data_IF_972722957592
#
_entry.id   IF_972722957592
#
_cell.length_a   1.000
_cell.length_b   1.000
_cell.length_c   1.000
_cell.angle_alpha   90.00
_cell.angle_beta   90.00
_cell.angle_gamma   90.00
#
_symmetry.space_group_name_H-M   'P 1'
#
loop_
_entity.id
_entity.type
_entity.pdbx_description
1 polymer ?
#
# COMPACT_ATOMS: atom_id res chain seq x y z
N UNK A 1 -22.19 -7.27 -19.13
CA UNK A 1 -22.43 -7.17 -17.90
C UNK A 1 -21.55 -6.35 -16.60
N UNK A 2 -21.98 -5.59 -15.55
CA UNK A 2 -21.40 -4.66 -14.92
C UNK A 2 -19.60 -5.33 -14.42
N UNK A 3 -18.52 -5.18 -14.13
CA UNK A 3 -17.91 -5.50 -13.75
C UNK A 3 -18.46 -6.17 -11.92
N UNK A 4 -17.75 -7.63 -11.54
CA UNK A 4 -17.36 -7.74 -9.85
C UNK A 4 -16.09 -7.35 -9.08
N UNK A 5 -16.52 -6.99 -8.26
CA UNK A 5 -15.48 -6.50 -7.75
C UNK A 5 -15.52 -6.77 -6.38
N UNK A 6 -14.46 -7.60 -5.46
CA UNK A 6 -13.87 -8.46 -4.61
C UNK A 6 -13.25 -7.47 -3.47
N UNK A 7 -14.23 -6.98 -2.32
CA UNK A 7 -13.15 -6.21 -1.41
C UNK A 7 -13.38 -7.17 -0.30
N UNK A 8 -11.69 -6.88 -0.13
CA UNK A 8 -11.22 -8.23 0.49
C UNK A 8 -10.50 -6.89 2.43
N UNK A 9 -10.92 -7.66 3.47
CA UNK A 9 -10.80 -7.15 4.31
C UNK A 9 -9.61 -8.09 5.36
N UNK A 10 -8.35 -8.09 5.27
CA UNK A 10 -7.88 -8.78 6.78
C UNK A 10 -8.04 -7.74 7.31
N UNK A 11 -8.80 -8.73 9.11
CA UNK A 11 -8.70 -7.79 10.34
C UNK A 11 -7.99 -9.15 11.65
N UNK A 12 -7.08 -7.99 12.40
CA UNK A 12 -6.97 -8.35 13.39
C UNK A 12 -6.65 -7.58 14.72
N UNK A 13 -7.55 -7.75 15.51
CA UNK A 13 -7.06 -6.62 16.99
C UNK A 13 -7.92 -5.04 16.56
N UNK A 14 -8.87 -5.21 15.37
CA UNK A 14 -8.96 -3.62 15.11
C UNK A 14 -10.63 -3.32 15.38
N UNK A 15 -11.12 -4.24 17.08
CA UNK A 15 -12.43 -3.91 17.40
C UNK A 15 -13.04 -2.58 17.25
N UNK A 16 -12.11 -1.32 17.69
CA UNK A 16 -12.08 0.04 17.68
C UNK A 16 -12.92 0.59 16.28
N UNK A 17 -12.19 -0.08 15.14
CA UNK A 17 -12.21 0.67 14.28
C UNK A 17 -13.16 0.06 12.79
N UNK A 18 -13.30 -1.80 12.80
CA UNK A 18 -13.32 -2.33 11.98
C UNK A 18 -15.37 -1.88 11.17
N UNK A 19 -15.66 -1.85 12.07
CA UNK A 19 -16.81 -1.42 11.67
C UNK A 19 -17.24 -0.06 10.95
N UNK A 20 -16.17 0.89 10.93
CA UNK A 20 -16.19 2.06 10.03
C UNK A 20 -15.55 1.45 8.82
N UNK A 21 -14.43 0.83 8.87
CA UNK A 21 -14.09 0.25 7.74
C UNK A 21 -15.34 -0.44 6.53
N UNK A 22 -15.84 -1.36 7.18
CA UNK A 22 -17.33 -2.50 6.65
C UNK A 22 -18.27 -1.00 6.09
N UNK A 23 -18.71 0.15 7.43
CA UNK A 23 -19.44 0.77 6.88
C UNK A 23 -19.55 1.94 5.63
N UNK A 24 -18.43 1.74 5.48
CA UNK A 24 -17.52 2.67 4.38
C UNK A 24 -17.76 2.19 2.57
N UNK A 25 -17.23 0.63 3.22
CA UNK A 25 -17.58 -0.05 1.91
C UNK A 25 -19.23 -0.19 1.07
N UNK A 26 -20.17 -0.77 2.63
CA UNK A 26 -21.39 -0.46 2.42
C UNK A 26 -22.26 0.77 1.47
N UNK A 27 -21.35 2.09 1.99
CA UNK A 27 -21.23 3.17 1.46
C UNK A 27 -21.38 3.23 -0.43
N UNK A 28 -20.24 2.37 -0.76
CA UNK A 28 -19.77 2.10 -2.13
C UNK A 28 -20.69 2.72 -3.12
N UNK A 29 -20.41 3.55 -4.10
CA UNK A 29 -21.29 3.86 -4.97
C UNK A 29 -21.41 2.46 -6.22
N UNK A 30 -20.35 1.94 -6.20
CA UNK A 30 -20.25 0.82 -7.14
C UNK A 30 -21.64 0.01 -6.51
N UNK A 31 -22.24 -1.10 -7.67
CA UNK A 31 -23.35 -1.86 -6.71
C UNK A 31 -22.97 -2.86 -6.90
N UNK A 32 -22.00 -3.77 -7.69
CA UNK A 32 -21.98 -4.80 -8.13
C UNK A 32 -20.68 -5.24 -7.50
N UNK A 33 -20.54 -5.79 -6.13
CA UNK A 33 -19.45 -5.94 -5.09
C UNK A 33 -19.76 -7.30 -4.18
N UNK A 34 -18.15 -8.00 -4.21
CA UNK A 34 -18.76 -9.12 -3.03
C UNK A 34 -17.68 -8.45 -1.95
N UNK A 35 -18.10 -9.19 -0.43
CA UNK A 35 -17.48 -8.88 0.44
C UNK A 35 -16.64 -10.05 1.15
N UNK A 36 -15.54 -9.92 1.45
CA UNK A 36 -14.81 -11.34 1.85
C UNK A 36 -13.97 -10.64 2.91
N UNK A 37 -14.02 -11.14 4.31
CA UNK A 37 -13.52 -10.96 5.64
C UNK A 37 -13.19 -11.51 6.44
N UNK A 38 -11.77 -11.64 6.72
CA UNK A 38 -11.07 -12.74 7.34
C UNK A 38 -10.54 -12.21 8.64
N UNK A 39 -11.00 -12.41 9.55
CA UNK A 39 -10.47 -12.13 11.16
C UNK A 39 -9.16 -13.41 11.80
N UNK A 40 -7.93 -12.91 11.62
CA UNK A 40 -6.83 -13.50 11.78
C UNK A 40 -6.80 -13.90 13.49
N UNK A 41 -7.81 -14.59 14.02
CA UNK A 41 -8.04 -14.69 15.10
C UNK A 41 -7.70 -13.61 16.61
N UNK A 42 -8.51 -12.57 16.38
CA UNK A 42 -8.49 -11.35 17.29
C UNK A 42 -8.76 -11.50 18.99
N UNK A 43 -7.91 -11.11 19.77
CA UNK A 43 -8.21 -11.07 21.42
C UNK A 43 -9.14 -10.22 21.49
N UNK A 44 -9.50 -8.99 20.81
CA UNK A 44 -10.58 -8.04 21.23
C UNK A 44 -11.97 -8.42 20.71
N UNK A 45 -12.67 -7.18 20.43
CA UNK A 45 -13.94 -7.42 20.01
C UNK A 45 -14.46 -7.58 18.28
N UNK A 46 -12.88 -7.65 18.15
CA UNK A 46 -12.90 -7.16 16.40
C UNK A 46 -13.99 -8.42 15.56
N UNK A 47 -13.89 -9.55 15.79
CA UNK A 47 -14.63 -10.67 15.16
C UNK A 47 -16.50 -10.59 15.76
N UNK A 48 -16.40 -9.87 17.15
CA UNK A 48 -18.06 -10.00 17.19
C UNK A 48 -18.49 -8.50 16.56
N UNK A 49 -18.29 -7.74 16.75
CA UNK A 49 -17.94 -6.27 15.64
C UNK A 49 -18.30 -6.87 14.59
N UNK A 50 -17.76 -7.81 13.71
CA UNK A 50 -17.57 -7.74 12.01
C UNK A 50 -18.42 -8.33 12.09
N UNK A 51 -19.20 -9.45 12.45
CA UNK A 51 -20.91 -10.03 12.97
C UNK A 51 -22.08 -9.36 12.98
N UNK A 52 -21.76 -8.04 14.01
CA UNK A 52 -23.06 -7.56 14.13
C UNK A 52 -23.64 -7.07 12.96
N UNK A 53 -22.44 -6.44 11.65
CA UNK A 53 -23.30 -5.96 10.47
C UNK A 53 -23.35 -7.06 9.72
N UNK A 54 -23.35 -8.13 9.76
CA UNK A 54 -23.64 -9.56 8.49
C UNK A 54 -24.68 -9.58 8.00
N UNK A 55 -26.04 -8.50 8.58
CA UNK A 55 -27.17 -8.71 7.99
C UNK A 55 -26.97 -7.30 6.97
N UNK A 56 -26.69 -6.41 7.77
CA UNK A 56 -26.28 -5.54 6.47
C UNK A 56 -25.13 -5.28 5.20
N UNK A 57 -24.42 -6.39 5.29
CA UNK A 57 -23.80 -6.97 4.32
C UNK A 57 -24.54 -7.87 3.65
N UNK A 58 -25.12 -8.81 4.25
CA UNK A 58 -25.42 -9.77 3.41
C UNK A 58 -26.93 -8.89 2.53
N UNK A 59 -27.54 -7.97 2.81
CA UNK A 59 -28.36 -7.07 2.25
C UNK A 59 -27.57 -6.14 1.16
N UNK A 60 -26.18 -5.69 1.09
CA UNK A 60 -25.54 -4.62 0.03
C UNK A 60 -24.65 -5.55 -0.91
N UNK A 61 -23.94 -7.10 -0.19
CA UNK A 61 -23.62 -7.35 -0.73
C UNK A 61 -23.89 -8.74 -1.93
N UNK A 62 -23.68 -8.97 -3.46
CA UNK A 62 -24.15 -9.88 -4.18
C UNK A 62 -23.57 -11.47 -3.11
N UNK A 63 -22.55 -11.51 -2.20
CA UNK A 63 -21.83 -12.50 -1.67
C UNK A 63 -21.26 -11.81 -0.97
N UNK A 64 -21.29 -12.38 0.35
CA UNK A 64 -20.73 -12.22 1.89
C UNK A 64 -19.75 -13.51 2.65
N UNK A 65 -18.47 -13.29 2.37
CA UNK A 65 -17.85 -14.48 3.18
C UNK A 65 -17.16 -13.61 4.65
N UNK A 66 -17.68 -13.98 5.65
CA UNK A 66 -17.06 -13.57 7.28
C UNK A 66 -16.81 -14.97 8.00
N UNK A 67 -15.43 -14.78 8.07
CA UNK A 67 -14.45 -16.13 8.56
C UNK A 67 -13.29 -15.29 9.70
N UNK A 68 -13.38 -16.38 10.53
CA UNK A 68 -12.30 -16.29 11.60
C UNK A 68 -11.30 -17.13 11.68
N UNK A 69 -10.14 -17.08 11.63
CA UNK A 69 -9.38 -18.15 11.92
C UNK A 69 -7.74 -18.42 13.29
N UNK A 70 -7.29 -19.45 13.14
CA UNK A 70 -6.28 -18.89 14.18
C UNK A 70 -5.00 -17.92 13.80
N UNK A 71 -4.65 -17.21 14.54
CA UNK A 71 -3.81 -16.50 13.99
C UNK A 71 -2.55 -16.78 13.42
N UNK A 72 -2.61 -16.31 11.80
CA UNK A 72 -1.51 -17.38 11.04
C UNK A 72 -0.50 -16.38 10.11
N UNK A 73 -0.73 -15.09 10.55
CA UNK A 73 -0.29 -13.90 10.24
C UNK A 73 -0.56 -13.19 8.73
N UNK A 74 -0.20 -11.67 8.63
CA UNK A 74 -0.99 -11.40 7.23
C UNK A 74 -0.96 -12.01 5.95
N UNK A 75 0.63 -12.31 5.94
CA UNK A 75 0.83 -13.19 4.26
C UNK A 75 -0.38 -14.24 4.26
N UNK A 76 -0.58 -15.07 5.33
CA UNK A 76 -1.31 -16.00 4.91
C UNK A 76 -3.04 -16.06 4.89
N UNK A 77 -3.12 -15.50 5.70
CA UNK A 77 -4.15 -14.02 5.76
C UNK A 77 -4.93 -13.68 4.02
N UNK A 78 -4.04 -13.01 3.59
CA UNK A 78 -3.62 -12.46 2.22
C UNK A 78 -4.15 -13.47 1.30
N UNK A 79 -3.33 -14.63 1.37
CA UNK A 79 -3.19 -15.50 0.03
C UNK A 79 -4.63 -16.48 0.37
N UNK A 80 -5.52 -16.46 1.72
CA UNK A 80 -6.75 -16.80 1.62
C UNK A 80 -7.81 -16.18 1.63
N UNK A 81 -8.04 -14.63 1.35
CA UNK A 81 -8.34 -13.92 0.89
C UNK A 81 -8.38 -13.93 -0.91
N UNK A 82 -7.53 -13.57 -1.31
CA UNK A 82 -6.76 -13.42 -2.60
C UNK A 82 -7.72 -14.78 -2.98
N UNK A 83 -7.58 -16.42 -2.43
CA UNK A 83 -8.17 -17.61 -3.07
C UNK A 83 -9.89 -17.56 -3.07
N UNK A 84 -10.48 -16.77 -2.14
CA UNK A 84 -11.86 -16.67 -1.97
C UNK A 84 -12.33 -15.87 -2.82
N UNK A 85 -11.73 -15.14 -3.65
CA UNK A 85 -11.73 -13.65 -4.79
C UNK A 85 -12.70 -14.20 -6.18
N UNK A 86 -13.72 -14.11 -5.97
CA UNK A 86 -14.58 -14.36 -7.69
C UNK A 86 -14.36 -12.86 -8.62
N UNK A 87 -14.29 -11.97 -8.00
CA UNK A 87 -14.47 -10.58 -8.57
C UNK A 87 -13.21 -10.66 -9.81
N UNK A 88 -13.85 -10.08 -11.13
CA UNK A 88 -13.03 -9.42 -12.04
C UNK A 88 -11.87 -8.11 -11.48
N UNK A 89 -12.01 -7.49 -10.50
CA UNK A 89 -10.91 -6.71 -9.80
C UNK A 89 -11.31 -7.08 -8.26
N UNK A 90 -10.41 -6.46 -7.70
CA UNK A 90 -9.90 -7.02 -6.20
C UNK A 90 -9.69 -5.76 -5.44
N UNK A 91 -10.43 -4.91 -4.99
CA UNK A 91 -9.96 -3.86 -3.74
C UNK A 91 -9.79 -4.46 -2.37
N UNK A 92 -8.30 -3.91 -2.00
CA UNK A 92 -7.83 -4.44 -0.77
C UNK A 92 -8.05 -3.25 0.04
N UNK A 93 -8.68 -3.55 1.45
CA UNK A 93 -8.43 -2.34 2.36
C UNK A 93 -7.82 -2.93 3.86
N UNK A 94 -7.50 -2.52 4.36
CA UNK A 94 -6.94 -2.42 6.17
C UNK A 94 -8.16 -2.45 6.91
N UNK A 95 -8.57 -3.35 8.29
CA UNK A 95 -9.61 -3.20 8.54
C UNK A 95 -9.15 -1.89 9.92
N UNK A 96 -8.71 -0.57 9.97
CA UNK A 96 -8.49 0.39 10.17
C UNK A 96 -9.05 1.51 9.65
N UNK A 97 -8.76 1.14 8.45
CA UNK A 97 -9.19 2.57 7.58
C UNK A 97 -10.42 2.93 6.86
N UNK A 98 -10.51 4.07 5.94
CA UNK A 98 -11.85 4.55 5.05
C UNK A 98 -11.75 4.29 3.63
N UNK A 99 -12.86 3.92 3.34
CA UNK A 99 -12.56 4.45 1.70
C UNK A 99 -13.88 5.22 1.60
N UNK A 100 -13.53 6.62 0.95
CA UNK A 100 -14.90 7.51 0.38
C UNK A 100 -15.58 6.83 -1.04
N UNK A 101 -17.00 7.04 -0.45
CA UNK A 101 -17.91 5.84 -1.40
C UNK A 101 -17.48 6.22 -2.84
N UNK A 102 -17.01 7.36 -3.36
CA UNK A 102 -16.74 7.34 -4.65
C UNK A 102 -15.10 6.39 -5.68
N UNK A 103 -14.41 5.49 -4.60
CA UNK A 103 -12.71 5.04 -4.67
C UNK A 103 -13.07 4.08 -5.83
N UNK A 104 -13.77 2.80 -5.48
CA UNK A 104 -14.39 1.96 -6.35
C UNK A 104 -15.15 2.28 -7.98
N UNK A 105 -15.11 2.87 -7.90
CA UNK A 105 -16.09 3.27 -9.64
C UNK A 105 -15.09 4.19 -10.10
N UNK A 106 -14.74 5.22 -9.59
CA UNK A 106 -13.37 6.03 -10.02
C UNK A 106 -12.42 5.34 -10.92
N UNK A 107 -11.91 4.45 -9.59
CA UNK A 107 -10.37 3.50 -10.07
C UNK A 107 -10.81 2.32 -11.15
N UNK A 108 -12.29 2.13 -11.09
CA UNK A 108 -12.84 1.15 -12.02
C UNK A 108 -12.97 1.42 -13.39
N UNK A 109 -13.66 2.93 -13.60
CA UNK A 109 -13.48 3.57 -14.74
C UNK A 109 -12.42 3.87 -15.82
N UNK A 110 -11.44 4.06 -14.74
CA UNK A 110 -9.43 4.17 -15.30
C UNK A 110 -9.53 2.89 -15.58
N UNK A 111 -9.48 1.52 -14.91
CA UNK A 111 -8.41 0.35 -15.57
C UNK A 111 -9.56 0.02 -16.50
N UNK A 112 -10.94 -0.10 -16.33
CA UNK A 112 -11.34 -0.43 -17.67
C UNK A 112 -11.21 -0.27 -18.98
N UNK A 113 -10.89 1.36 -18.97
CA UNK A 113 -10.54 1.65 -20.47
C UNK A 113 -8.83 1.38 -20.63
N UNK A 114 -8.32 1.24 -19.51
CA UNK A 114 -6.44 1.26 -19.91
C UNK A 114 -5.92 -0.08 -19.64
N UNK A 115 -6.40 -1.34 -20.65
CA UNK A 115 -5.96 -2.63 -20.14
C UNK A 115 -4.41 -2.69 -19.60
N UNK A 116 -3.06 -1.91 -19.95
CA UNK A 116 -2.10 -1.82 -19.68
C UNK A 116 -1.83 -1.81 -18.30
N UNK A 117 -2.52 -1.25 -17.36
CA UNK A 117 -3.02 -1.10 -16.00
C UNK A 117 -3.15 -2.00 -15.53
N UNK A 118 -2.73 -2.48 -14.08
CA UNK A 118 -2.66 -3.59 -13.84
C UNK A 118 -3.22 -3.27 -11.76
N UNK A 119 -3.25 -1.69 -11.38
CA UNK A 119 -2.96 -1.19 -10.39
C UNK A 119 -3.56 -0.17 -10.61
N UNK A 120 -4.86 0.64 -9.75
CA UNK A 120 -4.79 1.78 -9.75
C UNK A 120 -5.13 2.22 -8.18
N UNK A 121 -4.55 3.74 -7.63
CA UNK A 121 -4.80 3.71 -6.23
C UNK A 121 -4.62 5.47 -6.85
N UNK A 122 -6.05 5.95 -5.78
CA UNK A 122 -6.01 7.29 -5.29
C UNK A 122 -5.16 7.70 -4.19
N UNK A 123 -5.06 9.25 -4.02
CA UNK A 123 -4.46 9.91 -2.89
C UNK A 123 -5.31 9.42 -1.56
N UNK A 124 -4.44 9.59 -0.18
CA UNK A 124 -5.18 9.09 0.87
C UNK A 124 -5.00 10.68 1.76
N UNK A 125 -6.04 11.03 2.35
CA UNK A 125 -5.43 12.02 3.30
C UNK A 125 -5.51 10.84 4.82
N UNK A 126 -4.97 11.94 6.11
CA UNK A 126 -4.98 11.19 7.31
C UNK A 126 -6.04 11.36 7.88
N UNK A 127 -6.16 10.42 8.98
CA UNK A 127 -7.22 10.44 10.13
C UNK A 127 -6.23 10.19 11.11
N UNK A 128 -6.57 10.40 12.96
CA UNK A 128 -6.39 9.95 13.46
C UNK A 128 -6.70 9.11 14.19
N UNK A 129 -6.38 8.23 15.61
CA UNK A 129 -7.27 7.42 16.25
C UNK A 129 -8.52 7.45 16.69
N UNK A 130 -8.84 8.51 16.48
CA UNK A 130 -10.78 9.62 17.04
C UNK A 130 -11.29 9.10 15.28
N UNK A 131 -10.31 9.41 14.20
CA UNK A 131 -11.31 9.49 13.31
C UNK A 131 -11.48 10.81 12.60
N UNK A 132 -10.46 11.76 13.54
CA UNK A 132 -10.71 13.48 13.03
C UNK A 132 -9.68 13.23 11.79
N UNK A 133 -9.61 14.22 11.00
CA UNK A 133 -9.40 14.49 9.85
C UNK A 133 -7.61 15.04 10.31
N UNK A 134 -6.64 14.52 10.48
CA UNK A 134 -4.81 15.65 10.46
C UNK A 134 -3.94 15.74 9.64
N UNK A 135 -2.99 16.08 9.94
CA UNK A 135 -2.25 15.90 8.92
C UNK A 135 -0.75 15.83 9.07
N UNK A 136 0.38 15.81 8.44
CA UNK A 136 1.13 15.34 9.22
C UNK A 136 2.14 16.50 9.36
N UNK A 137 3.13 16.38 10.38
CA UNK A 137 3.98 17.99 10.93
C UNK A 137 5.16 16.98 10.32
N UNK A 138 6.65 18.18 10.80
CA UNK A 138 7.90 17.67 9.92
C UNK A 138 8.38 16.62 10.57
N UNK A 139 7.74 16.28 12.31
CA UNK A 139 8.34 14.71 12.89
C UNK A 139 7.57 13.68 12.41
N UNK A 140 6.29 13.62 11.55
CA UNK A 140 6.14 12.94 11.03
C UNK A 140 4.29 12.41 11.98
N UNK A 141 4.42 13.26 12.95
CA UNK A 141 2.86 12.68 13.71
C UNK A 141 2.06 13.28 13.23
N UNK A 142 1.02 13.16 13.26
CA UNK A 142 -0.31 13.58 12.95
C UNK A 142 -0.98 14.72 13.96
N UNK A 143 -1.03 15.88 13.43
CA UNK A 143 -2.04 17.24 13.66
C UNK A 143 -2.82 17.64 13.45
N UNK A 144 -3.33 18.23 14.34
CA UNK A 144 -4.81 18.79 13.83
C UNK A 144 -4.66 20.13 13.79
N UNK A 145 -3.63 21.27 13.99
CA UNK A 145 -2.82 22.36 13.94
C UNK A 145 -2.59 21.79 12.06
N UNK A 146 -3.57 22.59 11.24
CA UNK A 146 -2.82 23.38 9.57
C UNK A 146 -1.62 23.78 9.58
N UNK A 147 -1.62 24.89 10.60
CA UNK A 147 -0.08 25.44 10.58
C UNK A 147 1.01 25.37 10.87
N UNK A 148 1.17 23.88 11.53
CA UNK A 148 2.11 22.55 11.68
C UNK A 148 2.28 21.71 10.49
N UNK A 149 1.41 21.56 9.47
CA UNK A 149 1.30 20.81 8.56
C UNK A 149 2.47 20.90 7.61
N UNK A 150 3.15 19.81 7.41
CA UNK A 150 4.00 19.86 6.15
C UNK A 150 3.41 19.34 5.24
N UNK A 151 2.90 17.90 5.19
CA UNK A 151 1.84 17.13 4.12
C UNK A 151 0.50 17.18 4.85
N UNK A 152 -0.21 17.76 3.83
CA UNK A 152 -1.91 17.48 3.84
C UNK A 152 -2.59 16.56 3.43
N UNK A 153 -1.59 15.32 2.45
CA UNK A 153 -1.85 13.99 1.76
C UNK A 153 -0.53 13.38 1.66
N UNK A 154 -0.81 11.64 1.54
CA UNK A 154 -0.22 10.95 1.52
C UNK A 154 0.66 11.30 0.19
N UNK A 155 0.12 11.16 -0.64
CA UNK A 155 0.34 11.87 -1.75
C UNK A 155 1.88 13.11 -2.15
N UNK A 156 1.57 13.69 -1.06
CA UNK A 156 2.29 15.20 -0.84
C UNK A 156 3.67 14.52 -0.11
N UNK A 157 3.48 13.73 0.65
CA UNK A 157 4.37 12.96 1.47
C UNK A 157 5.28 12.01 0.42
N UNK A 158 5.06 11.59 -0.08
CA UNK A 158 5.33 10.48 -1.05
C UNK A 158 6.37 11.11 -2.33
N UNK A 159 5.48 12.54 -2.74
CA UNK A 159 6.24 13.31 -3.93
C UNK A 159 7.38 14.23 -3.89
N UNK A 160 7.51 14.12 -2.48
CA UNK A 160 8.60 14.88 -1.73
C UNK A 160 9.69 14.29 -1.80
N UNK A 161 10.00 13.33 -2.24
CA UNK A 161 11.30 12.22 -2.64
C UNK A 161 11.44 11.48 -3.71
N UNK A 162 10.21 12.05 -4.71
CA UNK A 162 10.81 11.31 -6.03
C UNK A 162 11.39 12.00 -6.74
N UNK A 163 12.07 11.16 -7.62
CA UNK A 163 12.59 12.33 -9.07
C UNK A 163 11.40 12.43 -10.36
N UNK A 164 10.21 11.92 -10.12
CA UNK A 164 8.67 11.75 -10.71
C UNK A 164 7.71 11.85 -10.43
N UNK A 165 7.10 12.98 -11.35
CA UNK A 165 5.69 12.87 -10.93
C UNK A 165 4.88 11.72 -10.76
N UNK A 166 3.95 11.91 -9.73
CA UNK A 166 3.27 10.53 -9.09
C UNK A 166 2.13 10.23 -10.55
N UNK A 167 1.55 10.84 -10.75
CA UNK A 167 0.77 10.92 -12.13
C UNK A 167 1.17 10.32 -13.34
N UNK A 168 2.43 10.05 -13.51
CA UNK A 168 2.94 9.95 -14.35
C UNK A 168 3.30 8.11 -14.47
N UNK A 169 3.84 7.65 -15.90
CA UNK A 169 3.93 6.41 -15.84
C UNK A 169 5.13 5.89 -15.48
N UNK A 170 6.15 6.48 -14.73
CA UNK A 170 7.06 6.36 -13.92
C UNK A 170 6.43 5.20 -12.29
N UNK A 171 5.38 5.96 -12.44
CA UNK A 171 5.07 5.61 -10.27
C UNK A 171 4.98 4.09 -10.24
N UNK A 172 4.54 3.84 -11.27
CA UNK A 172 4.35 1.68 -11.87
C UNK A 172 5.32 1.48 -12.17
N UNK A 173 6.35 1.73 -12.71
CA UNK A 173 7.53 1.18 -13.14
C UNK A 173 7.97 0.45 -11.77
N UNK A 174 8.42 -0.89 -11.97
CA UNK A 174 9.24 -2.39 -11.22
C UNK A 174 10.52 -1.42 -10.60
N UNK A 175 11.14 -0.76 -11.31
CA UNK A 175 12.77 0.18 -10.90
C UNK A 175 12.32 0.80 -9.42
N UNK A 176 11.26 1.72 -9.97
CA UNK A 176 10.84 2.89 -8.65
C UNK A 176 10.07 2.23 -7.57
N UNK A 177 9.37 1.04 -7.67
CA UNK A 177 8.34 0.38 -6.53
C UNK A 177 9.62 -0.69 -5.82
N UNK A 178 11.06 -0.99 -6.75
CA UNK A 178 11.92 -1.66 -6.24
C UNK A 178 12.60 -0.70 -5.20
N UNK A 179 13.06 0.46 -5.29
CA UNK A 179 13.74 1.45 -5.22
C UNK A 179 13.75 1.94 -3.60
N UNK A 180 11.68 1.98 -3.86
CA UNK A 180 10.85 2.74 -2.77
C UNK A 180 9.19 1.94 -2.80
N UNK A 181 8.98 1.44 -1.49
CA UNK A 181 7.29 1.51 -1.99
C UNK A 181 6.73 2.91 -1.98
N UNK A 182 6.17 3.50 -2.26
CA UNK A 182 5.40 4.49 -2.66
C UNK A 182 3.91 4.31 -3.09
N UNK A 183 3.50 3.33 -2.78
CA UNK A 183 1.85 3.06 -3.45
C UNK A 183 1.08 3.32 -1.96
N UNK A 184 0.21 4.36 -1.98
CA UNK A 184 -0.72 4.45 -0.95
C UNK A 184 -1.64 2.93 -1.02
N UNK A 185 -2.51 3.58 0.35
CA UNK A 185 -3.15 1.99 0.46
C UNK A 185 -4.92 2.46 -0.01
N UNK A 186 -5.44 2.13 -0.17
CA UNK A 186 -7.05 2.08 -0.84
C UNK A 186 -6.98 1.95 -2.46
N UNK A 187 -6.25 0.57 -2.96
CA UNK A 187 -6.31 0.47 -4.51
C UNK A 187 -6.99 -0.51 -4.89
N UNK A 188 -7.59 -0.40 -6.27
CA UNK A 188 -7.71 -0.98 -7.23
C UNK A 188 -7.33 -2.49 -7.75
N UNK A 189 -7.30 -3.61 -7.87
CA UNK A 189 -6.08 -4.34 -8.50
C UNK A 189 -7.06 -5.32 -9.91
N UNK A 190 -6.51 -5.33 -11.00
CA UNK A 190 -7.11 -6.44 -11.66
C UNK A 190 -6.51 -7.83 -11.21
N UNK A 191 -8.32 -8.56 -11.15
CA UNK A 191 -8.11 -9.65 -10.73
C UNK A 191 -7.05 -10.75 -11.41
N UNK A 192 -6.99 -10.85 -12.85
CA UNK A 192 -6.44 -11.63 -13.63
C UNK A 192 -5.00 -12.05 -13.39
N UNK A 193 -4.42 -10.39 -12.75
CA UNK A 193 -2.75 -10.73 -12.70
C UNK A 193 -2.88 -11.26 -11.44
N UNK A 194 -3.31 -11.34 -10.66
CA UNK A 194 -3.41 -11.95 -8.98
C UNK A 194 -2.95 -13.35 -9.17
N UNK A 195 -3.60 -14.16 -10.31
CA UNK A 195 -2.97 -15.48 -10.89
C UNK A 195 -1.88 -15.96 -10.84
N UNK A 196 -0.95 -14.82 -11.63
CA UNK A 196 -0.08 -14.71 -12.18
C UNK A 196 1.36 -14.46 -11.43
N UNK A 197 1.38 -13.09 -10.54
CA UNK A 197 1.81 -13.50 -9.11
C UNK A 197 2.42 -14.32 -8.09
N UNK A 198 3.93 -14.43 -7.52
CA UNK A 198 3.76 -15.11 -6.80
C UNK A 198 3.02 -14.71 -4.56
N UNK A 199 3.00 -16.26 -4.37
CA UNK A 199 1.79 -15.44 -3.58
C UNK A 199 2.75 -15.23 -2.43
N UNK A 200 1.81 -14.39 -1.34
CA UNK A 200 2.52 -13.82 -0.09
C UNK A 200 3.14 -14.20 0.91
N UNK A 201 4.38 -14.72 1.39
CA UNK A 201 5.07 -15.51 2.15
C UNK A 201 5.81 -14.67 3.25
N UNK A 202 5.79 -15.10 4.46
CA UNK A 202 6.48 -14.51 5.97
C UNK A 202 7.97 -14.43 5.20
N UNK A 203 8.71 -14.98 4.28
CA UNK A 203 9.96 -14.58 3.65
C UNK A 203 10.39 -13.40 2.92
N UNK A 204 8.85 -12.81 2.27
CA UNK A 204 8.66 -11.63 2.24
C UNK A 204 7.89 -10.24 3.17
N UNK A 205 8.28 -10.33 4.29
CA UNK A 205 7.49 -9.72 5.70
C UNK A 205 6.85 -8.39 5.32
N UNK A 206 6.73 -8.00 4.27
CA UNK A 206 6.26 -6.82 4.26
C UNK A 206 5.69 -6.89 3.12
N UNK A 207 4.04 -7.24 2.96
CA UNK A 207 3.25 -7.93 2.33
C UNK A 207 3.08 -6.82 1.40
N UNK A 208 2.58 -5.52 1.82
CA UNK A 208 2.19 -4.55 0.51
C UNK A 208 3.44 -4.49 -0.18
N UNK A 209 4.47 -4.34 0.19
CA UNK A 209 5.39 -3.96 -0.82
C UNK A 209 5.63 -5.48 -1.85
N UNK A 210 6.06 -6.16 -1.23
CA UNK A 210 5.81 -7.68 -1.76
C UNK A 210 4.91 -7.65 -3.10
N UNK A 211 3.43 -7.15 -2.83
CA UNK A 211 2.45 -7.18 -3.40
C UNK A 211 2.89 -5.92 -4.65
N UNK A 212 3.16 -4.85 -4.55
CA UNK A 212 3.94 -3.82 -5.69
C UNK A 212 4.78 -4.66 -6.30
N UNK A 213 5.38 -4.35 -5.84
CA UNK A 213 7.07 -6.03 -6.38
C UNK A 213 6.41 -6.85 -7.48
N UNK A 214 5.42 -7.63 -6.97
CA UNK A 214 5.15 -8.72 -7.86
C UNK A 214 3.94 -8.21 -9.29
N UNK A 215 3.34 -7.20 -8.78
CA UNK A 215 2.44 -6.49 -10.04
C UNK A 215 3.17 -6.02 -10.96
N UNK A 216 4.05 -5.41 -10.51
CA UNK A 216 4.85 -4.02 -11.70
C UNK A 216 5.68 -5.03 -12.50
N UNK A 217 5.53 -6.08 -12.24
CA UNK A 217 6.37 -7.12 -13.73
C UNK A 217 5.33 -7.33 -14.33
N UNK A 218 4.00 -6.93 -14.37
CA UNK A 218 2.89 -7.75 -15.25
C UNK A 218 2.33 -6.41 -15.95
N UNK A 219 2.68 -4.97 -15.13
CA UNK A 219 1.93 -4.06 -15.95
C UNK A 219 2.03 -2.24 -15.13
N UNK A 220 1.55 -1.45 -15.55
CA UNK A 220 1.87 0.06 -14.76
C UNK A 220 0.86 -0.21 -13.81
N UNK A 221 1.22 0.77 -12.80
CA UNK A 221 0.21 1.27 -11.76
C UNK A 221 0.02 2.69 -12.00
N UNK A 222 -1.14 3.11 -11.65
CA UNK A 222 -1.14 4.65 -11.73
C UNK A 222 -1.79 5.21 -10.30
N UNK A 223 -1.67 6.10 -10.47
CA UNK A 223 -1.76 7.45 -9.42
C UNK A 223 -2.59 8.26 -9.74
N UNK A 224 -3.83 8.53 -9.10
CA UNK A 224 -4.74 10.03 -9.38
C UNK A 224 -4.58 10.64 -8.36
N UNK A 225 -4.58 12.02 -8.66
CA UNK A 225 -4.27 13.01 -7.67
C UNK A 225 -5.43 13.38 -7.10
N UNK A 226 -6.09 12.15 -6.72
CA UNK A 226 -7.08 12.68 -5.97
C UNK A 226 -7.69 11.76 -4.81
N UNK A 227 -8.47 12.24 -3.61
CA UNK A 227 -8.19 12.48 -2.13
C UNK A 227 -9.24 11.10 -2.32
N UNK A 228 -9.29 9.63 -2.06
CA UNK A 228 -10.37 8.83 -2.27
C UNK A 228 -10.20 7.80 -1.11
N UNK A 229 -9.81 8.05 -0.54
CA UNK A 229 -9.07 7.10 0.57
C UNK A 229 -8.56 7.66 2.45
N UNK A 230 -9.13 7.49 3.40
CA UNK A 230 -8.62 8.37 4.75
C UNK A 230 -8.01 6.94 5.35
N UNK A 231 -6.41 7.12 5.25
CA UNK A 231 -5.37 6.05 6.09
C UNK A 231 -5.50 6.84 7.44
N UNK A 232 -5.70 5.36 8.83
CA UNK A 232 -5.70 5.89 10.17
C UNK A 232 -4.13 5.75 10.57
N UNK A 233 -3.96 7.03 11.34
CA UNK A 233 -2.54 6.83 12.43
C UNK A 233 -2.77 6.75 13.48
N UNK A 234 -2.49 5.50 14.20
CA UNK A 234 -2.33 5.21 15.74
C UNK A 234 -1.25 4.99 16.25
N UNK A 235 -0.81 4.24 17.53
CA UNK A 235 0.25 3.85 17.95
C UNK A 235 -0.34 2.52 17.67
N UNK A 236 -0.24 1.58 17.05
CA UNK A 236 -0.33 0.19 16.52
C UNK A 236 0.10 0.12 15.21
N UNK A 237 -0.24 1.42 14.36
CA UNK A 237 0.17 0.99 13.24
C UNK A 237 2.07 0.52 12.60
N UNK A 238 1.87 -0.77 12.22
CA UNK A 238 3.03 -0.97 11.85
C UNK A 238 4.43 -0.04 11.14
N UNK A 239 3.58 1.12 10.48
CA UNK A 239 4.74 1.96 10.15
C UNK A 239 5.08 3.10 10.98
N UNK A 240 4.36 2.92 12.55
CA UNK A 240 5.07 3.49 13.78
C UNK A 240 6.70 3.12 13.92
N UNK A 241 6.86 1.57 13.46
CA UNK A 241 7.59 1.19 14.12
C UNK A 241 9.12 0.88 13.12
N UNK A 242 9.47 2.35 12.93
CA UNK A 242 10.70 2.52 12.29
C UNK A 242 11.95 1.18 12.37
N UNK A 243 12.40 0.85 13.38
CA UNK A 243 13.46 -0.21 12.87
C UNK A 243 12.96 -1.48 12.88
N UNK A 244 11.80 -1.99 13.00
CA UNK A 244 10.87 -3.40 12.61
C UNK A 244 10.41 -2.99 11.01
N UNK A 245 10.35 -1.81 10.52
CA UNK A 245 9.75 -2.05 9.20
C UNK A 245 11.26 -1.49 8.10
N UNK A 246 12.17 -1.56 8.51
CA UNK A 246 13.26 -1.49 8.35
C UNK A 246 13.61 -2.97 7.77
N UNK A 247 14.08 -3.71 9.00
CA UNK A 247 14.02 -5.12 8.50
C UNK A 247 13.28 -5.95 7.93
N UNK A 248 11.71 -5.56 7.60
CA UNK A 248 11.00 -5.90 6.77
C UNK A 248 10.68 -6.42 5.28
N UNK A 249 11.51 -4.53 5.02
CA UNK A 249 12.14 -4.07 3.66
C UNK A 249 13.28 -4.96 3.11
N UNK A 250 14.08 -5.09 3.82
CA UNK A 250 15.12 -5.55 3.77
C UNK A 250 15.01 -7.34 3.20
N UNK A 251 14.42 -7.69 4.13
CA UNK A 251 13.98 -9.09 4.27
C UNK A 251 13.44 -9.45 2.57
N UNK A 252 12.37 -8.37 2.64
CA UNK A 252 11.15 -8.65 1.15
C UNK A 252 12.76 -8.17 -0.19
N UNK A 253 13.14 -7.00 0.24
CA UNK A 253 13.87 -6.99 -0.85
C UNK A 253 14.91 -8.32 -1.25
N UNK A 254 15.67 -8.60 -0.19
CA UNK A 254 16.56 -9.91 -0.24
C UNK A 254 15.85 -11.14 -0.98
N UNK A 255 14.71 -11.28 -0.41
CA UNK A 255 13.63 -12.46 -1.01
C UNK A 255 13.35 -11.99 -2.74
N UNK A 256 12.76 -10.87 -2.50
CA UNK A 256 12.66 -10.22 -3.95
C UNK A 256 13.47 -10.78 -5.06
N UNK A 257 15.13 -10.50 -4.45
CA UNK A 257 15.99 -10.45 -5.46
C UNK A 257 16.65 -12.07 -5.78
N UNK A 258 16.29 -12.87 -4.76
CA UNK A 258 16.40 -14.49 -5.00
C UNK A 258 15.57 -15.16 -5.40
N UNK A 259 14.15 -14.85 -5.63
CA UNK A 259 12.90 -14.70 -6.42
C UNK A 259 12.77 -14.53 -8.07
N UNK A 260 13.28 -13.34 -8.32
CA UNK A 260 13.78 -13.15 -9.43
C UNK A 260 14.77 -13.56 -10.22
N UNK A 261 15.85 -14.03 -9.32
CA UNK A 261 17.19 -14.81 -9.85
C UNK A 261 16.98 -16.38 -10.37
N UNK A 262 15.44 -16.74 -9.76
CA UNK A 262 15.07 -17.96 -9.72
C UNK A 262 13.75 -18.47 -11.07
N UNK A 263 13.26 -17.29 -11.23
CA UNK A 263 11.83 -17.48 -11.83
C UNK A 263 11.82 -16.90 -13.23
N UNK A 264 12.27 -15.62 -13.18
CA UNK A 264 12.55 -15.07 -14.65
C UNK A 264 13.99 -14.72 -15.59
N UNK A 265 13.63 -16.15 -16.02
CA UNK A 265 15.35 -15.83 -16.89
C UNK A 265 15.51 -14.79 -17.96
N UNK A 266 17.10 -15.16 -18.14
CA UNK A 266 17.58 -14.02 -18.98
C UNK A 266 16.27 -13.14 -20.28
N UNK A 267 15.52 -13.53 -20.38
CA UNK A 267 14.48 -13.21 -21.65
C UNK A 267 13.26 -12.43 -21.31
N UNK A 268 12.94 -12.68 -20.29
CA UNK A 268 11.77 -12.13 -19.80
C UNK A 268 11.20 -10.75 -19.44
N UNK A 269 12.19 -9.79 -18.74
CA UNK A 269 12.09 -8.66 -18.29
C UNK A 269 13.38 -7.51 -18.71
N UNK A 270 13.09 -7.15 -19.96
CA UNK A 270 14.62 -6.24 -19.89
C UNK A 270 14.67 -5.33 -18.87
N UNK A 271 13.79 -4.86 -17.95
CA UNK A 271 14.16 -3.59 -17.37
C UNK A 271 14.66 -4.36 -15.90
N UNK A 272 13.82 -5.39 -15.66
CA UNK A 272 14.66 -6.28 -14.27
C UNK A 272 15.87 -6.71 -14.15
N UNK A 273 16.22 -7.19 -15.95
CA UNK A 273 17.55 -7.28 -16.50
C UNK A 273 18.62 -5.97 -16.33
N UNK A 274 18.03 -5.24 -16.53
CA UNK A 274 18.61 -3.89 -16.30
C UNK A 274 19.47 -3.94 -15.17
N UNK A 275 18.50 -3.79 -14.25
CA UNK A 275 18.41 -3.77 -13.29
C UNK A 275 19.16 -4.65 -12.07
N UNK A 276 19.09 -6.67 -12.12
CA UNK A 276 19.64 -7.06 -11.46
C UNK A 276 21.18 -6.71 -12.03
N UNK A 277 21.68 -6.53 -13.32
CA UNK A 277 23.17 -5.80 -13.46
C UNK A 277 23.23 -4.88 -12.87
N UNK A 278 22.85 -3.84 -13.25
CA UNK A 278 22.99 -2.71 -12.56
C UNK A 278 22.95 -2.53 -11.04
N UNK A 279 22.31 -3.11 -10.03
CA UNK A 279 22.25 -3.32 -9.05
C UNK A 279 23.68 -3.63 -8.48
N UNK A 280 24.30 -4.46 -8.76
CA UNK A 280 25.93 -5.21 -8.26
C UNK A 280 26.85 -3.97 -8.54
N UNK A 281 26.64 -3.00 -9.39
CA UNK A 281 27.15 -1.78 -9.11
C UNK A 281 26.73 -0.18 -9.37
N UNK A 282 25.59 0.05 -9.58
CA UNK A 282 25.03 1.85 -10.16
C UNK A 282 24.10 2.14 -8.59
N UNK A 283 23.59 1.05 -7.83
CA UNK A 283 22.83 1.56 -6.44
C UNK A 283 23.45 2.49 -5.95
N UNK A 284 24.87 2.41 -5.90
CA UNK A 284 25.79 3.24 -5.20
C UNK A 284 26.04 4.51 -5.65
N UNK A 285 26.01 4.69 -6.78
CA UNK A 285 26.22 5.77 -7.80
C UNK A 285 24.59 6.53 -8.07
N UNK A 286 23.65 6.23 -7.92
CA UNK A 286 22.55 6.68 -8.14
C UNK A 286 22.11 7.53 -6.21
N UNK A 287 22.23 7.01 -5.95
CA UNK A 287 22.08 7.08 -4.36
C UNK A 287 23.09 8.73 -4.06
N UNK A 288 23.82 8.33 -4.25
CA UNK A 288 25.22 9.66 -4.13
C UNK A 288 24.55 10.73 -4.68
N UNK A 289 23.80 10.88 -6.30
CA UNK A 289 23.35 11.84 -6.57
C UNK A 289 21.99 12.64 -6.27
N UNK A 290 21.52 11.55 -5.37
CA UNK A 290 20.26 12.31 -4.92
C UNK A 290 20.18 12.89 -3.51
N UNK A 291 21.48 12.52 -2.71
CA UNK A 291 22.03 12.80 -1.44
C UNK A 291 22.58 14.26 -1.50
N UNK A 292 23.22 14.46 -2.64
CA UNK A 292 23.78 15.67 -3.17
C UNK A 292 23.05 16.40 -3.63
N UNK A 293 21.85 16.10 -4.22
CA UNK A 293 20.62 17.13 -4.84
C UNK A 293 20.07 17.65 -3.52
N UNK A 294 19.73 16.78 -2.43
CA UNK A 294 18.87 16.80 -1.39
C UNK A 294 19.80 17.89 -0.32
N UNK A 295 20.90 17.51 0.04
CA UNK A 295 22.10 18.52 0.34
C UNK A 295 22.01 19.66 0.06
N UNK A 296 22.31 20.14 -1.41
CA UNK A 296 22.10 21.19 -2.13
C UNK A 296 20.82 21.95 -2.06
N UNK A 297 19.36 21.52 -1.86
CA UNK A 297 18.46 22.15 -1.33
C UNK A 297 18.26 22.40 -0.15
N UNK A 298 18.62 21.56 0.81
CA UNK A 298 18.91 22.19 2.59
C UNK A 298 19.46 23.30 2.53
N UNK A 299 21.02 23.17 2.12
CA UNK A 299 21.55 24.48 2.26
C UNK A 299 21.25 25.76 1.44
N UNK A 300 20.17 26.03 0.80
CA UNK A 300 19.37 27.75 0.71
C UNK A 300 18.24 27.68 2.07
N UNK A 301 18.18 26.90 2.97
CA UNK A 301 16.97 27.09 3.97
C UNK A 301 17.29 26.84 5.12
N UNK A 302 17.16 28.02 5.99
CA UNK A 302 17.37 27.88 7.39
C UNK A 302 16.71 26.86 8.46
N UNK A 303 17.37 25.35 7.94
CA UNK A 303 17.01 24.46 9.00
C UNK A 303 17.36 23.58 9.31
N UNK A 304 17.71 22.50 11.00
CA UNK A 304 18.79 22.47 11.21
C UNK A 304 18.37 20.66 10.64
N UNK A 305 19.19 20.62 9.66
CA UNK A 305 19.28 18.74 8.74
C UNK A 305 18.81 18.02 9.38
N UNK A 306 18.81 17.82 11.04
CA UNK A 306 18.24 16.92 11.82
C UNK A 306 16.52 15.85 12.15
N UNK A 307 16.49 16.62 11.60
CA UNK A 307 15.13 16.08 11.30
C UNK A 307 13.59 15.95 10.51
N UNK A 308 13.70 16.45 9.12
CA UNK A 308 13.72 16.45 7.91
C UNK A 308 13.20 15.25 7.13
N UNK A 309 13.13 13.83 7.56
CA UNK A 309 13.26 12.89 6.58
C UNK A 309 12.27 12.19 6.68
N UNK A 310 10.72 11.99 6.07
CA UNK A 310 9.81 11.12 5.92
C UNK A 310 11.03 10.06 6.51
N UNK A 311 10.17 8.80 6.96
CA UNK A 311 10.20 7.57 7.37
C UNK A 311 11.05 6.48 6.31
N UNK A 312 10.26 6.63 5.15
CA UNK A 312 10.58 6.10 4.05
C UNK A 312 11.61 6.76 3.38
N UNK A 313 12.46 7.64 3.93
CA UNK A 313 13.51 8.55 3.07
C UNK A 313 14.34 8.12 3.58
N UNK A 314 14.05 8.27 5.42
CA UNK A 314 15.07 7.31 6.33
C UNK A 314 15.68 6.26 6.47
N UNK A 315 14.71 5.21 6.56
CA UNK A 315 14.70 4.18 5.63
C UNK A 315 15.86 3.71 4.36
N UNK A 316 15.81 4.90 3.66
CA UNK A 316 16.47 4.54 2.06
C UNK A 316 17.94 5.20 2.50
N UNK A 317 17.96 6.23 3.62
CA UNK A 317 19.28 6.68 4.15
C UNK A 317 20.16 5.95 5.03
N UNK A 318 19.38 5.17 6.44
CA UNK A 318 20.03 4.36 7.41
C UNK A 318 20.21 3.26 6.29
N UNK A 319 20.03 2.59 5.48
CA UNK A 319 20.53 1.44 4.59
C UNK A 319 21.67 2.15 4.02
N UNK A 320 22.06 3.27 3.84
CA UNK A 320 23.26 3.65 3.34
C UNK A 320 24.32 3.69 3.81
N UNK A 321 24.10 4.31 5.60
CA UNK A 321 25.10 4.21 6.85
C UNK A 321 25.34 2.98 7.02
N UNK A 322 25.26 2.28 7.10
CA UNK A 322 25.57 0.70 7.38
C UNK A 322 26.13 -0.24 6.80
N UNK A 323 26.74 0.42 5.46
CA UNK A 323 26.97 -0.61 4.51
C UNK A 323 28.62 0.40 4.17
N UNK A 324 28.94 1.40 4.68
CA UNK A 324 30.30 1.68 5.07
C UNK A 324 31.20 1.66 5.86
#
# INVERSE_FOLDING_TARGET
MSALVSVLIPAYNHGRYVQQTIRSIIKQTWQRLELIIIDDGSTDETWKKILDLRKECEARFTRVIMQTQKNKGTCITLNRLFSLAEGDYVFLIASDDIAFPEIIATELAVLENNPNYVLLVGDNEFINAEGQHCFWDIEQHCTLDKNRAVFLTFGQAIADGQPFALDSDEFGRYRNIEYINHVPNGYLIRASVLKRIARFTPKAPLEDYWLMLQLSKFGLMKFLPIVLFQYRWHDRNQASQVTRMHKMTEQTLQYEHEYCAKHFSETWLPEVRSFIRTSKGRCFQGRRKLEVRFARRVKGGIYPVRNVLNPWIELALLLFLRLV
#
